data_IF_557221135465
#
_entry.id   IF_557221135465
#
_cell.length_a   1.000
_cell.length_b   1.000
_cell.length_c   1.000
_cell.angle_alpha   90.00
_cell.angle_beta   90.00
_cell.angle_gamma   90.00
#
_symmetry.space_group_name_H-M   'P 1'
#
loop_
_entity.id
_entity.type
_entity.pdbx_description
1 polymer ?
#
# COMPACT_ATOMS: atom_id res chain seq x y z
N UNK A 1 -3.49 -11.82 -16.28
CA UNK A 1 -3.22 -11.84 -14.93
C UNK A 1 -2.32 -11.50 -14.45
N UNK A 2 -2.09 -10.08 -14.21
CA UNK A 2 -0.64 -9.29 -13.80
C UNK A 2 -1.27 -9.45 -12.31
N UNK A 3 -0.63 -10.56 -11.37
CA UNK A 3 -0.33 -10.65 -10.15
C UNK A 3 0.35 -9.16 -9.13
N UNK A 4 -0.21 -9.03 -8.61
CA UNK A 4 0.41 -7.56 -7.75
C UNK A 4 1.88 -7.92 -7.28
N UNK A 5 2.99 -7.23 -7.92
CA UNK A 5 4.11 -7.34 -7.47
C UNK A 5 4.54 -7.31 -5.84
N UNK A 6 5.22 -8.06 -5.57
CA UNK A 6 5.88 -7.91 -4.31
C UNK A 6 7.17 -7.43 -4.20
N UNK A 7 7.44 -6.37 -2.77
CA UNK A 7 8.62 -5.91 -2.47
C UNK A 7 9.34 -6.93 -2.44
N UNK A 8 11.04 -6.43 -3.50
CA UNK A 8 12.23 -7.22 -3.15
C UNK A 8 12.65 -7.37 -1.88
N UNK A 9 12.61 -9.19 -1.86
CA UNK A 9 13.21 -9.78 -0.94
C UNK A 9 11.93 -10.18 0.54
N UNK A 10 11.23 -9.68 -0.10
CA UNK A 10 9.82 -10.11 0.55
C UNK A 10 9.05 -10.82 -0.20
N UNK A 11 8.13 -12.22 0.66
CA UNK A 11 7.70 -13.03 0.68
C UNK A 11 6.10 -12.60 1.20
N UNK A 12 4.95 -12.71 0.33
CA UNK A 12 3.78 -12.36 1.01
C UNK A 12 3.74 -13.25 2.64
N UNK A 13 4.53 -14.22 2.77
CA UNK A 13 4.05 -15.15 4.32
C UNK A 13 4.83 -13.99 5.15
N UNK A 14 5.86 -13.55 4.95
CA UNK A 14 6.59 -12.36 5.74
C UNK A 14 5.95 -11.43 6.30
N UNK A 15 5.51 -11.14 5.23
CA UNK A 15 4.50 -9.80 5.23
C UNK A 15 3.04 -9.82 6.12
N UNK A 16 2.69 -11.20 6.10
CA UNK A 16 1.41 -11.66 7.25
C UNK A 16 1.78 -11.81 8.12
N UNK A 17 2.81 -12.61 8.75
CA UNK A 17 3.75 -12.40 9.97
C UNK A 17 3.75 -11.66 10.57
N UNK A 18 4.48 -10.43 9.64
CA UNK A 18 4.83 -8.64 10.40
C UNK A 18 3.65 -8.33 10.67
N UNK A 19 1.97 -8.38 9.99
CA UNK A 19 1.50 -7.33 9.75
C UNK A 19 0.01 -8.23 10.74
N UNK A 20 0.03 -9.02 11.21
CA UNK A 20 -0.57 -10.10 11.91
C UNK A 20 -1.82 -9.87 11.25
N UNK A 21 -1.68 -9.73 9.56
CA UNK A 21 -3.29 -10.11 8.96
C UNK A 21 -2.48 -11.35 7.83
N UNK A 22 -3.45 -12.58 8.15
CA UNK A 22 -3.18 -13.60 7.34
C UNK A 22 -4.10 -13.47 6.27
N UNK A 23 -4.87 -12.96 5.46
CA UNK A 23 -5.77 -12.39 4.63
C UNK A 23 -4.76 -11.70 3.68
N UNK A 24 -3.59 -11.09 4.03
CA UNK A 24 -2.74 -9.70 3.16
C UNK A 24 -2.94 -10.35 1.44
N UNK A 25 -2.65 -10.04 0.75
CA UNK A 25 -2.56 -10.13 -0.65
C UNK A 25 -2.18 -9.08 -1.45
N UNK A 26 -2.17 -9.05 -2.33
CA UNK A 26 -0.78 -7.83 -3.36
C UNK A 26 -2.38 -7.46 -4.36
N UNK A 27 -2.27 -6.21 -4.34
CA UNK A 27 -3.43 -5.71 -5.26
C UNK A 27 -2.90 -5.35 -6.53
N UNK A 28 -3.36 -5.10 -7.92
CA UNK A 28 -3.56 -3.90 -8.67
C UNK A 28 -3.20 -3.23 -9.13
N UNK A 29 -2.04 -2.93 -9.32
CA UNK A 29 -1.68 -1.59 -9.73
C UNK A 29 -2.56 0.03 -10.77
N UNK A 30 -3.35 -0.66 -11.33
CA UNK A 30 -4.33 0.11 -12.25
C UNK A 30 -4.96 0.76 -11.08
N UNK A 31 -5.43 0.71 -9.83
CA UNK A 31 -6.11 1.67 -9.12
C UNK A 31 -5.59 3.06 -8.39
N UNK A 32 -6.78 3.58 -8.76
CA UNK A 32 -6.01 5.32 -8.58
C UNK A 32 -6.14 5.32 -6.88
N UNK A 33 -4.81 5.66 -6.82
CA UNK A 33 -3.97 6.16 -5.50
C UNK A 33 -4.01 7.67 -5.24
N UNK A 34 -4.62 8.08 -4.18
CA UNK A 34 -4.53 9.42 -4.12
C UNK A 34 -3.88 9.57 -2.60
N UNK A 35 -2.60 10.41 -2.42
CA UNK A 35 -2.20 10.70 -1.33
C UNK A 35 -2.94 11.88 -0.78
N UNK A 36 -3.60 12.34 0.60
CA UNK A 36 -4.52 13.20 1.50
C UNK A 36 -3.93 13.39 2.94
N UNK A 37 -2.65 12.91 2.99
CA UNK A 37 -1.33 13.45 4.10
C UNK A 37 -1.39 14.67 4.20
N UNK A 38 -1.56 15.39 3.41
CA UNK A 38 -1.09 16.88 3.29
C UNK A 38 -2.29 17.85 3.22
N UNK A 39 -2.43 18.89 3.99
CA UNK A 39 -3.25 19.83 4.01
C UNK A 39 -3.36 20.60 2.35
N UNK A 40 -4.31 20.16 1.21
CA UNK A 40 -4.35 20.59 0.00
C UNK A 40 -5.16 19.83 -1.25
N UNK A 41 -4.71 19.87 -2.53
CA UNK A 41 -5.58 19.02 -3.37
C UNK A 41 -4.88 17.65 -3.22
N UNK A 42 -5.23 16.61 -2.98
CA UNK A 42 -4.98 15.27 -3.12
C UNK A 42 -4.32 14.85 -4.33
N UNK A 43 -2.71 14.45 -3.77
CA UNK A 43 -1.87 14.18 -5.00
C UNK A 43 -1.78 12.85 -5.16
N UNK A 44 -2.53 12.89 -7.22
CA UNK A 44 -1.95 11.03 -7.36
C UNK A 44 -0.68 10.36 -7.23
N UNK A 45 -0.70 9.41 -6.51
CA UNK A 45 0.15 8.75 -6.56
C UNK A 45 0.27 7.36 -7.73
N UNK A 46 1.59 6.95 -8.61
CA UNK A 46 1.34 6.32 -9.17
C UNK A 46 2.26 4.81 -8.81
N UNK A 47 1.02 3.64 -8.29
CA UNK A 47 1.55 2.15 -7.53
C UNK A 47 2.48 1.58 -8.29
N UNK A 48 3.32 1.19 -7.52
CA UNK A 48 4.33 0.27 -8.97
C UNK A 48 4.34 -1.42 -7.38
N UNK A 49 3.54 -1.04 -6.37
CA UNK A 49 3.16 -2.01 -5.38
C UNK A 49 1.86 -1.28 -4.45
N UNK A 50 1.03 -2.73 -4.70
CA UNK A 50 -0.31 -2.64 -3.66
C UNK A 50 -0.26 -3.68 -2.77
N UNK A 51 -0.47 -3.63 -1.74
CA UNK A 51 -0.32 -4.41 -0.32
C UNK A 51 -1.90 -4.23 0.07
N UNK A 52 -2.92 -5.23 0.12
CA UNK A 52 -4.09 -4.91 1.16
C UNK A 52 -3.85 -5.88 2.01
N UNK A 53 -4.10 -5.12 3.29
CA UNK A 53 -4.56 -5.85 4.23
C UNK A 53 -6.63 -5.74 4.67
N UNK A 54 -7.10 -6.07 5.57
CA UNK A 54 -8.62 -5.98 5.59
C UNK A 54 -9.12 -4.91 5.62
N UNK A 55 -9.16 -4.06 4.76
CA UNK A 55 -9.70 -2.42 5.08
C UNK A 55 -8.82 -1.60 4.67
N UNK A 56 -7.17 -2.04 4.99
CA UNK A 56 -6.16 -1.29 4.66
C UNK A 56 -5.28 -1.70 3.59
N UNK A 57 -4.57 -0.67 3.21
CA UNK A 57 -3.51 -0.76 2.11
C UNK A 57 -2.66 -0.18 2.32
N UNK A 58 -1.32 -0.61 1.91
CA UNK A 58 -0.18 -0.26 1.58
C UNK A 58 0.24 0.22 0.35
N UNK A 59 0.95 0.84 -0.29
CA UNK A 59 1.34 1.83 -1.37
C UNK A 59 2.62 1.86 -1.85
N UNK A 60 3.75 1.50 -2.66
CA UNK A 60 4.60 1.59 -3.24
C UNK A 60 4.47 2.43 -4.12
N UNK A 61 4.88 3.85 -4.82
CA UNK A 61 4.90 4.58 -5.59
C UNK A 61 6.09 4.40 -6.30
N UNK A 62 6.02 4.47 -8.02
CA UNK A 62 7.19 4.16 -8.40
C UNK A 62 8.17 5.24 -8.61
N UNK A 63 7.86 6.28 -8.13
CA UNK A 63 8.92 7.83 -7.90
C UNK A 63 9.01 7.90 -6.63
N UNK A 64 9.03 7.02 -5.18
CA UNK A 64 9.13 7.30 -4.35
C UNK A 64 10.36 6.06 -3.91
N UNK A 65 10.87 6.36 -2.46
CA UNK A 65 11.15 5.21 -1.50
C UNK A 65 10.40 5.17 -0.52
N UNK A 66 9.27 5.82 -0.56
CA UNK A 66 8.30 5.83 1.03
C UNK A 66 7.55 4.57 0.46
N UNK A 67 6.62 4.35 1.63
CA UNK A 67 5.17 3.31 1.72
C UNK A 67 4.59 3.78 2.60
N UNK A 68 3.26 3.88 1.64
CA UNK A 68 2.11 4.74 1.83
C UNK A 68 0.70 4.24 2.09
N UNK A 69 0.31 4.12 3.41
CA UNK A 69 -0.11 3.73 4.04
C UNK A 69 -1.99 4.44 3.69
N UNK A 70 -2.96 3.66 3.64
CA UNK A 70 -4.49 4.02 3.51
C UNK A 70 -5.34 3.10 3.70
N UNK A 71 -6.64 3.23 3.10
CA UNK A 71 -7.75 2.76 2.85
C UNK A 71 -8.23 2.49 1.34
N UNK A 72 -9.08 1.09 1.17
CA UNK A 72 -9.33 0.84 0.02
C UNK A 72 -11.24 1.73 0.09
N UNK A 73 -11.31 2.22 -1.11
CA UNK A 73 -12.64 2.80 -0.78
C UNK A 73 -13.83 2.09 -1.72
N UNK A 74 -14.91 2.25 -1.60
CA UNK A 74 -15.88 1.16 -2.19
C UNK A 74 -15.87 1.61 -3.78
N UNK A 75 -15.14 2.52 -4.25
CA UNK A 75 -14.95 2.79 -6.06
C UNK A 75 -13.78 2.37 -6.31
N UNK A 76 -12.85 1.75 -5.08
CA UNK A 76 -11.68 0.38 -5.62
C UNK A 76 -10.41 1.18 -5.57
N UNK A 77 -10.70 2.95 -5.50
CA UNK A 77 -9.35 3.88 -5.23
C UNK A 77 -8.96 3.98 -3.79
N UNK A 78 -7.75 4.09 -3.31
CA UNK A 78 -6.84 4.05 -2.17
C UNK A 78 -6.62 5.42 -1.69
N UNK A 79 -7.09 6.34 -0.64
CA UNK A 79 -6.78 7.10 -0.31
C UNK A 79 -5.90 7.46 1.18
N UNK A 80 -4.64 7.79 0.57
CA UNK A 80 -3.59 7.61 1.72
C UNK A 80 -3.01 8.91 2.57
N UNK A 81 -3.24 8.33 3.90
CA UNK A 81 -3.04 9.33 4.73
C UNK A 81 -1.61 9.31 5.81
N UNK A 82 -0.50 8.31 5.78
CA UNK A 82 0.40 8.20 6.48
C UNK A 82 1.55 7.51 5.29
N UNK A 83 2.67 7.93 5.69
CA UNK A 83 3.72 7.85 4.68
C UNK A 83 4.98 7.02 5.81
N UNK A 84 5.69 6.21 5.21
CA UNK A 84 7.14 5.37 6.17
C UNK A 84 7.95 5.20 5.11
N UNK A 85 9.03 5.34 5.95
CA UNK A 85 9.90 5.25 5.26
C UNK A 85 10.56 3.54 4.94
N UNK A 86 10.10 3.34 5.74
CA UNK A 86 10.15 1.41 5.22
C UNK A 86 8.83 0.98 5.28
N UNK A 87 9.34 -0.81 5.10
CA UNK A 87 7.86 -1.65 4.78
C UNK A 87 7.42 -1.96 6.15
N UNK A 88 8.58 -2.20 7.00
CA UNK A 88 8.64 -3.22 8.31
C UNK A 88 7.97 -2.05 9.10
N UNK A 89 8.15 -0.87 8.97
CA UNK A 89 7.56 0.10 9.82
C UNK A 89 6.03 0.10 9.73
N UNK A 90 5.74 0.25 8.25
CA UNK A 90 4.93 0.43 7.76
C UNK A 90 3.71 -0.88 8.11
N UNK A 91 3.92 -1.86 7.95
CA UNK A 91 3.46 -3.21 8.38
C UNK A 91 2.87 -3.08 9.86
N UNK A 92 3.93 -2.48 10.98
CA UNK A 92 3.69 -2.76 12.34
C UNK A 92 2.42 -1.36 12.91
N UNK A 93 2.44 -0.69 11.70
CA UNK A 93 1.23 0.62 11.87
C UNK A 93 -0.07 -0.10 11.43
N UNK A 94 -0.25 -1.04 11.20
CA UNK A 94 -1.42 -1.48 10.79
C UNK A 94 -2.07 -2.29 11.81
#
# INVERSE_FOLDING_TARGET
>A
MTGGQLPAGWTLEEIRDVSGDRDSMTLDTDRVVTWVGRPGEGERLHPEIILGFHGLCLVKPVNDEDWYMGSLNDDGGIDCWSAYGDLHEALRGL
#
